data_IF_177109197341
#
_entry.id   IF_177109197341
#
_cell.length_a   1.000
_cell.length_b   1.000
_cell.length_c   1.000
_cell.angle_alpha   90.00
_cell.angle_beta   90.00
_cell.angle_gamma   90.00
#
_symmetry.space_group_name_H-M   'P 1'
#
loop_
_entity.id
_entity.type
_entity.pdbx_description
1 polymer ?
#
# COMPACT_ATOMS: atom_id res chain seq x y z
N UNK A 1 21.50 13.81 -3.04
CA UNK A 1 21.60 14.10 -4.32
C UNK A 1 22.68 15.31 -5.00
N UNK A 2 23.19 15.91 -3.95
CA UNK A 2 24.47 16.52 -4.44
C UNK A 2 23.69 18.31 -5.44
N UNK A 3 22.61 18.19 -4.76
CA UNK A 3 22.15 19.21 -4.53
C UNK A 3 21.25 20.21 -3.75
N UNK A 4 21.17 21.86 -3.50
CA UNK A 4 20.05 21.94 -2.34
C UNK A 4 18.44 21.39 -2.45
N UNK A 5 18.23 21.35 -1.56
CA UNK A 5 16.65 20.92 -1.32
C UNK A 5 15.80 21.67 -1.02
N UNK A 6 14.93 22.61 -1.05
CA UNK A 6 14.40 23.00 -0.39
C UNK A 6 12.84 22.52 0.40
N UNK A 7 12.40 23.22 1.52
CA UNK A 7 11.70 22.65 1.93
C UNK A 7 10.47 23.81 2.47
N UNK A 8 9.00 22.33 2.63
CA UNK A 8 7.81 23.47 2.59
C UNK A 8 7.68 23.00 3.99
N UNK A 9 7.16 23.78 5.25
CA UNK A 9 6.50 23.24 6.49
C UNK A 9 5.18 22.30 6.00
N UNK A 10 4.65 22.73 5.05
CA UNK A 10 3.33 22.23 4.97
C UNK A 10 3.32 21.60 3.40
N UNK A 11 2.30 20.55 3.34
CA UNK A 11 2.28 20.08 1.86
C UNK A 11 1.06 20.79 1.33
N UNK A 12 0.23 21.40 1.72
CA UNK A 12 -1.14 22.24 1.65
C UNK A 12 -1.30 23.36 1.82
N UNK A 13 -0.37 24.34 2.46
CA UNK A 13 -0.48 25.23 2.46
C UNK A 13 0.07 26.75 0.94
N UNK A 14 -0.16 27.78 1.32
CA UNK A 14 0.30 29.00 0.68
C UNK A 14 1.76 28.41 0.46
N UNK A 15 2.54 28.36 1.11
CA UNK A 15 4.18 28.09 1.10
C UNK A 15 4.55 27.12 0.37
N UNK A 16 3.94 25.63 0.17
CA UNK A 16 4.14 24.68 -1.06
C UNK A 16 3.68 24.99 -1.98
N UNK A 17 2.64 26.19 -2.52
CA UNK A 17 2.27 26.21 -3.81
C UNK A 17 3.16 27.28 -4.57
N UNK A 18 3.64 28.53 -3.73
CA UNK A 18 4.29 29.53 -4.11
C UNK A 18 5.61 28.55 -4.30
N UNK A 19 5.96 27.62 -3.40
CA UNK A 19 7.81 27.32 -3.35
C UNK A 19 7.49 26.53 -4.73
N UNK A 20 6.19 25.61 -5.47
CA UNK A 20 6.50 24.49 -6.21
C UNK A 20 6.40 25.38 -7.71
N UNK A 21 5.61 26.58 -7.62
CA UNK A 21 5.29 27.16 -9.00
C UNK A 21 6.77 27.98 -8.82
N UNK A 22 7.81 28.50 -8.03
CA UNK A 22 8.86 28.87 -8.55
C UNK A 22 9.96 28.14 -8.51
N UNK A 23 9.47 27.11 -8.80
CA UNK A 23 10.81 26.15 -8.91
C UNK A 23 11.17 25.61 -10.77
N UNK A 24 12.60 26.38 -10.72
CA UNK A 24 13.24 26.20 -11.95
C UNK A 24 13.81 24.45 -12.44
N UNK A 25 14.56 24.37 -13.38
CA UNK A 25 14.52 23.32 -13.79
C UNK A 25 16.15 22.94 -13.43
N UNK A 26 16.31 21.87 -12.61
CA UNK A 26 17.00 21.42 -11.64
C UNK A 26 16.90 21.26 -10.09
N UNK A 27 16.43 22.19 -9.77
CA UNK A 27 15.74 22.26 -8.15
C UNK A 27 14.81 21.11 -7.37
N UNK A 28 14.95 21.17 -6.36
CA UNK A 28 14.17 20.19 -5.80
C UNK A 28 13.39 20.88 -4.62
N UNK A 29 11.90 20.54 -4.63
CA UNK A 29 11.31 20.80 -3.36
C UNK A 29 10.71 19.69 -2.30
N UNK A 30 11.20 19.33 -1.42
CA UNK A 30 10.62 18.37 -0.42
C UNK A 30 9.18 19.42 0.27
N UNK A 31 8.29 18.54 0.43
CA UNK A 31 7.24 18.35 0.94
C UNK A 31 6.59 18.11 2.35
N UNK A 32 6.33 18.81 3.11
CA UNK A 32 6.19 17.94 4.71
C UNK A 32 5.21 16.93 4.77
N UNK A 33 5.03 16.14 5.56
CA UNK A 33 4.56 14.91 5.47
C UNK A 33 3.27 14.71 5.06
N UNK A 34 2.60 13.68 3.98
CA UNK A 34 1.51 14.14 3.75
C UNK A 34 0.20 13.25 4.97
N UNK A 35 0.82 12.12 5.74
CA UNK A 35 0.05 11.50 6.23
C UNK A 35 0.29 12.28 7.30
N UNK A 36 0.39 13.68 7.54
CA UNK A 36 -0.14 14.78 8.60
C UNK A 36 -2.13 14.76 8.79
N UNK A 37 -2.04 14.68 7.04
CA UNK A 37 -3.55 14.80 6.38
C UNK A 37 -4.08 13.75 6.89
N UNK A 38 -5.32 13.50 6.97
CA UNK A 38 -6.16 12.46 6.97
C UNK A 38 -6.44 12.08 5.80
N UNK A 39 -6.68 13.07 4.60
CA UNK A 39 -7.13 13.03 3.48
C UNK A 39 -6.28 11.88 2.48
N UNK A 40 -5.59 11.95 2.99
CA UNK A 40 -4.21 11.44 2.26
C UNK A 40 -4.32 9.88 2.44
N UNK A 41 -4.71 8.59 3.52
CA UNK A 41 -5.48 7.63 4.20
C UNK A 41 -6.33 7.63 3.05
N UNK A 42 -7.05 8.79 3.25
CA UNK A 42 -9.09 8.50 2.84
C UNK A 42 -9.69 8.07 4.46
N UNK A 43 -8.97 8.46 5.35
CA UNK A 43 -9.38 7.58 6.87
C UNK A 43 -9.85 8.86 7.84
N UNK A 44 -11.42 8.77 8.23
CA UNK A 44 -11.74 9.47 9.60
C UNK A 44 -10.47 9.27 10.65
N UNK A 45 -9.99 10.85 11.49
CA UNK A 45 -9.10 10.47 12.31
C UNK A 45 -9.99 11.52 13.97
N UNK A 46 -9.70 10.67 14.83
CA UNK A 46 -10.22 11.18 16.07
C UNK A 46 -11.98 10.79 16.72
N UNK A 47 -11.97 10.13 15.58
CA UNK A 47 -13.33 9.75 16.16
C UNK A 47 -13.98 8.82 17.53
N UNK A 48 -14.88 9.57 18.10
CA UNK A 48 -14.79 8.47 19.79
C UNK A 48 -14.84 7.31 19.62
N UNK A 49 -14.96 6.57 20.55
CA UNK A 49 -14.78 5.04 20.48
C UNK A 49 -15.96 4.60 20.67
N UNK A 50 -16.68 5.07 21.21
CA UNK A 50 -18.42 4.97 21.14
C UNK A 50 -19.15 6.04 20.26
N UNK A 51 -18.52 6.05 18.80
CA UNK A 51 -19.13 6.67 17.71
C UNK A 51 -20.47 5.38 16.98
N UNK A 52 -21.66 5.99 16.66
CA UNK A 52 -22.65 5.43 16.01
C UNK A 52 -21.58 5.01 14.70
N UNK A 53 -22.35 3.77 13.78
CA UNK A 53 -21.93 3.58 13.19
C UNK A 53 -22.49 4.56 11.69
N UNK A 54 -23.43 5.21 11.59
CA UNK A 54 -23.91 6.52 10.88
C UNK A 54 -22.97 7.49 11.06
N UNK A 55 -22.04 8.00 12.42
CA UNK A 55 -21.31 8.97 12.27
C UNK A 55 -20.18 8.28 11.65
N UNK A 56 -19.84 7.51 12.29
CA UNK A 56 -18.90 6.56 11.11
C UNK A 56 -18.91 6.98 9.69
N UNK A 57 -19.90 6.52 9.44
CA UNK A 57 -20.26 6.62 7.73
C UNK A 57 -20.36 8.21 7.52
N UNK A 58 -20.76 8.95 8.27
CA UNK A 58 -20.82 10.16 7.74
C UNK A 58 -19.57 10.94 8.18
N UNK A 59 -18.56 10.71 8.92
CA UNK A 59 -17.13 10.85 9.11
C UNK A 59 -16.28 10.31 7.85
N UNK A 60 -16.18 9.01 7.58
CA UNK A 60 -15.97 8.63 6.29
C UNK A 60 -16.09 9.15 5.12
N UNK A 61 -17.23 9.65 4.74
CA UNK A 61 -17.73 10.15 3.60
C UNK A 61 -17.56 11.26 3.57
N UNK A 62 -17.39 12.17 4.73
CA UNK A 62 -16.74 14.15 4.60
C UNK A 62 -15.23 13.96 3.93
N UNK A 63 -14.50 13.05 4.61
CA UNK A 63 -12.93 12.73 4.31
C UNK A 63 -12.49 12.16 2.95
N UNK A 64 -13.53 11.00 2.12
CA UNK A 64 -13.47 11.21 0.77
C UNK A 64 -13.74 12.37 -0.18
N UNK A 65 -14.76 13.25 0.26
CA UNK A 65 -15.02 14.30 -0.55
C UNK A 65 -14.12 15.46 -0.35
N UNK A 66 -13.18 15.60 0.94
CA UNK A 66 -12.14 16.81 1.05
C UNK A 66 -10.81 15.71 0.63
N UNK A 67 -10.68 14.65 0.22
CA UNK A 67 -9.41 13.48 -0.05
C UNK A 67 -9.74 14.18 -1.61
N UNK A 68 -10.74 14.12 -2.44
CA UNK A 68 -10.42 14.69 -4.12
C UNK A 68 -9.82 16.40 -4.06
N UNK A 69 -10.01 17.04 -3.21
CA UNK A 69 -9.80 18.55 -3.06
C UNK A 69 -8.34 18.35 -2.96
N UNK A 70 -7.23 17.67 -1.83
CA UNK A 70 -6.88 17.11 -1.46
C UNK A 70 -5.58 17.03 -2.39
N UNK A 71 -6.31 15.80 -3.24
CA UNK A 71 -5.63 15.37 -4.24
C UNK A 71 -5.46 15.87 -5.58
N UNK A 72 -6.60 16.94 -5.63
CA UNK A 72 -6.65 18.08 -7.11
C UNK A 72 -5.39 19.22 -6.67
N UNK A 73 -4.51 19.32 -5.27
CA UNK A 73 -4.24 20.29 -5.17
C UNK A 73 -3.07 19.70 -4.94
N UNK A 74 -2.53 18.68 -4.69
CA UNK A 74 -1.17 18.07 -5.18
C UNK A 74 -1.08 17.92 -6.17
N UNK A 75 -1.83 17.38 -6.99
CA UNK A 75 -1.34 17.45 -8.79
C UNK A 75 -1.12 18.42 -9.43
N UNK A 76 -1.72 19.76 -8.83
CA UNK A 76 -1.31 21.31 -9.57
C UNK A 76 -0.24 21.67 -9.19
N UNK A 77 0.41 20.98 -8.49
CA UNK A 77 2.24 21.30 -8.31
C UNK A 77 3.21 21.01 -9.23
N UNK A 78 2.29 20.36 -9.83
CA UNK A 78 3.32 19.60 -11.30
C UNK A 78 2.65 19.29 -12.63
N UNK A 79 3.56 19.08 -13.56
CA UNK A 79 3.02 18.65 -14.99
C UNK A 79 2.85 17.31 -15.19
N UNK A 80 3.84 16.52 -14.68
CA UNK A 80 3.78 15.12 -14.68
C UNK A 80 4.02 14.08 -13.16
N UNK A 81 3.72 13.42 -13.21
CA UNK A 81 4.13 12.29 -11.77
C UNK A 81 4.52 11.04 -12.24
N UNK A 82 5.22 11.06 -11.46
CA UNK A 82 6.18 9.52 -11.06
C UNK A 82 6.01 9.11 -9.91
N UNK A 83 5.31 8.08 -9.96
CA UNK A 83 5.38 6.48 -8.57
C UNK A 83 6.41 5.86 -8.32
N UNK A 84 7.57 6.06 -7.52
CA UNK A 84 8.64 5.49 -7.33
C UNK A 84 8.41 4.88 -5.80
N UNK A 85 7.15 5.14 -5.57
CA UNK A 85 7.07 4.38 -3.66
C UNK A 85 6.20 3.38 -3.47
N UNK A 86 7.29 1.92 -3.62
CA UNK A 86 7.02 0.39 -3.39
C UNK A 86 6.33 0.21 -2.25
N UNK A 87 7.05 0.50 -1.41
CA UNK A 87 5.95 0.45 0.13
C UNK A 87 4.89 1.15 0.28
N UNK A 88 3.92 1.51 -0.43
CA UNK A 88 2.58 2.07 -0.31
C UNK A 88 2.10 1.92 -1.36
N UNK A 89 2.61 0.72 -2.67
CA UNK A 89 1.72 0.47 -3.71
C UNK A 89 0.74 0.00 -3.44
N UNK A 90 0.18 -1.28 -2.33
CA UNK A 90 -0.84 -1.90 -1.48
C UNK A 90 -1.81 -1.09 -0.99
N UNK A 91 -1.65 0.41 -0.95
CA UNK A 91 -2.63 1.51 -0.51
C UNK A 91 -2.72 3.02 -1.75
N UNK A 92 -4.19 2.66 -1.39
CA UNK A 92 -5.36 3.88 -2.37
C UNK A 92 -5.09 5.39 -1.60
N UNK A 93 -3.92 5.84 -1.69
CA UNK A 93 -4.29 6.78 -0.80
C UNK A 93 -4.05 7.88 -1.72
N UNK A 94 -3.80 8.91 -1.28
CA UNK A 94 -4.18 10.35 -2.13
C UNK A 94 -3.03 10.47 -3.38
N UNK A 95 -1.53 10.38 -2.49
CA UNK A 95 -1.00 10.58 -3.09
C UNK A 95 0.15 9.66 -4.19
N UNK A 96 -0.35 7.96 -3.74
CA UNK A 96 0.09 6.91 -4.15
C UNK A 96 -1.03 6.53 -5.15
N UNK A 97 -2.52 6.72 -5.31
CA UNK A 97 -3.09 6.00 -6.04
C UNK A 97 -4.14 7.30 -7.00
N UNK A 98 -4.62 8.15 -6.20
CA UNK A 98 -5.58 8.83 -6.70
C UNK A 98 -5.36 10.42 -7.23
N UNK A 99 -4.04 10.59 -7.48
CA UNK A 99 -3.26 11.58 -7.91
C UNK A 99 -3.00 11.29 -9.37
N UNK A 100 -3.30 9.76 -10.29
CA UNK A 100 -2.79 9.63 -10.97
C UNK A 100 -3.78 10.03 -11.75
N UNK A 101 -5.17 10.05 -11.23
CA UNK A 101 -6.15 10.15 -12.12
C UNK A 101 -6.24 11.85 -12.70
N UNK A 102 -5.51 12.42 -12.47
CA UNK A 102 -5.32 13.93 -12.50
C UNK A 102 -4.41 14.12 -13.65
N UNK A 103 -3.16 13.07 -13.85
CA UNK A 103 -2.50 13.28 -15.68
C UNK A 103 -2.51 12.45 -16.10
N UNK A 104 -2.71 12.69 -17.61
CA UNK A 104 -3.17 11.90 -18.55
C UNK A 104 -2.07 10.59 -18.09
N UNK A 105 -2.19 9.93 -19.81
CA UNK A 105 -1.57 8.69 -19.70
C UNK A 105 0.00 8.46 -20.30
N UNK A 106 0.31 9.81 -21.08
CA UNK A 106 1.89 10.37 -21.27
C UNK A 106 2.47 10.93 -20.40
N UNK A 107 1.83 11.59 -19.25
CA UNK A 107 2.20 12.26 -18.21
C UNK A 107 2.41 11.82 -16.38
N UNK A 108 1.92 10.63 -16.79
CA UNK A 108 1.96 9.50 -15.51
C UNK A 108 2.88 8.52 -15.44
N UNK A 109 3.80 8.21 -14.52
CA UNK A 109 4.71 6.43 -15.03
C UNK A 109 5.08 6.29 -13.68
N UNK A 110 5.78 5.02 -13.76
CA UNK A 110 6.53 3.88 -12.63
C UNK A 110 8.04 4.72 -12.46
N UNK A 111 8.55 4.96 -11.60
CA UNK A 111 10.00 5.09 -11.35
C UNK A 111 10.41 4.37 -11.44
N UNK A 112 12.00 3.95 -11.39
CA UNK A 112 12.62 2.77 -11.69
C UNK A 112 12.48 1.86 -10.63
N UNK A 113 12.46 2.18 -9.16
CA UNK A 113 12.16 1.27 -8.39
C UNK A 113 11.10 0.56 -8.43
N UNK A 114 9.86 1.04 -8.55
CA UNK A 114 8.19 0.63 -9.08
C UNK A 114 8.78 -0.35 -10.18
N UNK A 115 9.10 -0.12 -11.32
CA UNK A 115 8.89 -0.38 -12.75
C UNK A 115 10.21 -2.12 -12.25
N UNK A 116 11.03 -2.23 -11.39
CA UNK A 116 11.82 -2.92 -11.15
C UNK A 116 11.30 -4.05 -10.11
N UNK A 117 10.45 -3.57 -9.57
CA UNK A 117 10.01 -4.49 -8.31
C UNK A 117 8.80 -4.70 -9.21
N UNK A 118 7.79 -4.16 -10.35
CA UNK A 118 6.94 -4.99 -11.29
C UNK A 118 7.41 -6.14 -11.91
N UNK A 119 9.00 -5.52 -12.59
CA UNK A 119 9.08 -6.56 -13.48
C UNK A 119 9.62 -8.02 -12.37
N UNK A 120 10.63 -8.03 -11.46
CA UNK A 120 10.33 -9.20 -10.52
C UNK A 120 9.50 -9.75 -10.21
N UNK A 121 8.12 -9.34 -9.88
CA UNK A 121 7.05 -9.74 -9.68
C UNK A 121 6.24 -10.92 -11.07
N UNK A 122 6.14 -9.95 -11.94
CA UNK A 122 5.88 -10.58 -13.31
C UNK A 122 6.84 -11.46 -13.78
N UNK A 123 8.61 -11.44 -13.65
CA UNK A 123 9.11 -12.54 -13.73
C UNK A 123 8.90 -13.92 -13.11
N UNK A 124 9.12 -13.82 -11.86
CA UNK A 124 8.09 -14.93 -10.87
C UNK A 124 6.53 -15.44 -11.02
N UNK A 125 5.97 -14.96 -11.95
CA UNK A 125 4.66 -15.04 -12.03
C UNK A 125 4.21 -15.71 -13.65
N UNK A 126 5.26 -15.29 -14.54
CA UNK A 126 5.23 -15.24 -15.97
C UNK A 126 6.56 -16.03 -16.81
N UNK A 127 7.60 -16.08 -15.79
CA UNK A 127 8.30 -16.52 -16.54
C UNK A 127 9.57 -17.37 -15.11
N UNK A 128 8.49 -18.49 -14.67
CA UNK A 128 9.07 -19.39 -13.76
C UNK A 128 10.24 -19.89 -14.36
N UNK A 129 11.33 -19.89 -13.47
CA UNK A 129 12.30 -20.71 -13.07
C UNK A 129 12.24 -21.84 -12.35
N UNK A 130 12.15 -23.48 -12.68
CA UNK A 130 11.45 -24.04 -12.17
C UNK A 130 12.76 -24.97 -11.57
N UNK A 131 13.65 -25.39 -10.04
CA UNK A 131 12.03 -25.93 -9.22
C UNK A 131 11.48 -24.66 -9.00
N UNK A 132 10.63 -23.97 -8.38
CA UNK A 132 10.06 -23.19 -8.21
C UNK A 132 9.61 -23.26 -6.44
N UNK A 133 10.02 -22.92 -5.33
CA UNK A 133 10.43 -22.92 -4.34
C UNK A 133 9.63 -21.57 -3.45
N UNK A 134 8.19 -21.44 -3.25
CA UNK A 134 7.97 -20.23 -2.29
C UNK A 134 7.98 -20.48 -0.60
N UNK A 135 8.30 -19.33 -0.39
CA UNK A 135 7.82 -19.30 1.17
C UNK A 135 7.27 -18.26 1.63
N UNK A 136 6.11 -18.83 2.78
CA UNK A 136 5.25 -17.89 2.91
C UNK A 136 5.07 -18.32 4.48
N UNK A 137 4.65 -16.98 4.83
CA UNK A 137 4.84 -16.38 6.40
C UNK A 137 3.90 -15.50 6.61
N UNK A 138 3.25 -15.59 7.84
CA UNK A 138 2.84 -14.75 8.59
C UNK A 138 1.56 -15.52 9.43
N UNK A 139 1.03 -14.21 10.31
CA UNK A 139 0.32 -14.43 11.59
C UNK A 139 -1.31 -15.74 11.50
N UNK A 140 -1.80 -15.06 10.52
CA UNK A 140 -3.20 -15.76 10.22
C UNK A 140 -3.76 -16.26 8.56
N UNK A 141 -3.49 -17.88 8.81
CA UNK A 141 -3.67 -18.15 7.26
C UNK A 141 -4.90 -17.52 6.78
N UNK A 142 -6.27 -16.76 7.50
CA UNK A 142 -7.60 -16.25 6.44
C UNK A 142 -6.93 -15.00 5.56
N UNK A 143 -6.00 -14.48 5.90
CA UNK A 143 -5.24 -13.13 4.99
C UNK A 143 -4.62 -13.91 4.14
N UNK A 144 -4.95 -15.03 3.38
CA UNK A 144 -3.00 -15.75 3.32
C UNK A 144 -3.98 -16.50 1.98
N UNK A 145 -5.20 -16.97 2.21
CA UNK A 145 -5.77 -18.35 1.88
C UNK A 145 -6.04 -17.93 -0.02
N UNK A 146 -6.09 -16.71 -0.46
CA UNK A 146 -6.44 -16.69 -2.15
C UNK A 146 -4.92 -16.65 -2.51
N UNK A 147 -3.56 -16.08 -1.58
CA UNK A 147 -2.68 -15.87 -2.20
C UNK A 147 -2.06 -17.62 -2.64
N UNK A 148 -2.50 -18.40 -1.26
CA UNK A 148 -1.87 -19.56 -1.16
C UNK A 148 -2.52 -20.21 -2.19
N UNK A 149 -3.63 -20.31 -2.37
CA UNK A 149 -4.20 -20.95 -3.41
C UNK A 149 -3.68 -20.87 -5.29
N UNK A 150 -3.25 -19.19 -5.49
CA UNK A 150 -3.02 -18.88 -6.61
C UNK A 150 -1.33 -19.55 -6.72
N UNK A 151 -1.00 -20.04 -5.53
CA UNK A 151 0.61 -20.40 -5.69
C UNK A 151 0.46 -21.60 -6.09
N UNK A 152 -0.46 -22.20 -5.35
CA UNK A 152 -0.24 -23.91 -5.24
C UNK A 152 0.04 -24.02 -6.97
N UNK A 153 -0.60 -23.25 -7.90
CA UNK A 153 -0.97 -23.58 -9.35
C UNK A 153 0.47 -23.82 -10.07
N UNK A 154 1.30 -22.83 -9.70
CA UNK A 154 2.79 -22.07 -10.24
C UNK A 154 3.75 -23.05 -9.79
N UNK A 155 4.05 -23.10 -8.25
CA UNK A 155 5.06 -23.52 -7.37
C UNK A 155 4.80 -25.25 -7.40
N UNK A 156 6.10 -25.62 -7.61
CA UNK A 156 6.81 -27.08 -7.09
C UNK A 156 7.02 -27.22 -5.72
N UNK A 157 6.99 -26.21 -4.84
CA UNK A 157 7.33 -26.22 -3.35
C UNK A 157 6.92 -25.18 -2.65
N UNK A 158 5.99 -25.45 -2.11
CA UNK A 158 5.77 -24.18 -0.80
C UNK A 158 5.89 -24.35 0.59
N UNK A 159 6.52 -23.76 1.25
CA UNK A 159 6.91 -23.99 2.72
C UNK A 159 6.03 -22.64 3.38
N UNK A 160 4.82 -23.18 4.28
CA UNK A 160 4.49 -22.78 5.12
C UNK A 160 5.64 -22.19 6.32
N UNK A 161 5.23 -20.74 6.81
CA UNK A 161 6.41 -20.20 7.54
C UNK A 161 5.39 -19.48 8.79
N UNK A 162 6.19 -19.22 10.02
CA UNK A 162 5.26 -17.82 10.96
C UNK A 162 4.46 -18.56 11.47
N UNK A 163 3.60 -17.78 12.43
CA UNK A 163 2.54 -18.00 12.99
C UNK A 163 1.47 -18.76 12.11
N UNK A 164 1.01 -18.75 10.85
CA UNK A 164 0.01 -19.89 10.94
C UNK A 164 0.47 -21.16 10.01
N UNK A 165 1.48 -21.39 11.00
CA UNK A 165 2.40 -22.74 10.44
C UNK A 165 1.28 -23.37 12.01
N UNK A 166 1.05 -22.99 12.85
CA UNK A 166 0.59 -23.62 14.14
C UNK A 166 -1.25 -24.25 13.50
N UNK A 167 -1.59 -22.99 12.96
CA UNK A 167 -3.67 -23.56 12.16
C UNK A 167 -2.68 -24.76 11.48
N UNK A 168 -1.92 -25.20 10.47
CA UNK A 168 -2.05 -26.30 9.67
C UNK A 168 -1.33 -27.32 10.84
N UNK A 169 -0.32 -27.03 11.77
CA UNK A 169 -0.04 -27.65 12.91
C UNK A 169 -1.11 -28.78 13.27
N UNK A 170 -2.10 -27.82 13.83
CA UNK A 170 -3.16 -28.10 14.84
C UNK A 170 -4.25 -29.18 13.39
N UNK A 171 -4.32 -28.37 12.50
CA UNK A 171 -5.27 -29.40 12.24
C UNK A 171 -4.96 -30.62 10.84
N UNK A 172 -3.89 -30.98 10.81
CA UNK A 172 -3.06 -31.80 10.84
C UNK A 172 -2.79 -33.14 12.31
N UNK A 173 -3.45 -32.47 13.28
CA UNK A 173 -3.65 -33.23 14.78
C UNK A 173 -2.17 -32.98 15.49
N UNK A 174 -1.90 -32.08 15.12
CA UNK A 174 -0.64 -31.74 16.15
C UNK A 174 -1.13 -30.91 17.13
N UNK A 175 0.10 -31.09 17.98
CA UNK A 175 0.14 -29.70 19.39
C UNK A 175 0.46 -28.65 19.53
N UNK A 176 0.52 -27.65 19.36
CA UNK A 176 0.51 -25.96 19.50
C UNK A 176 0.79 -25.35 20.88
N UNK A 177 0.57 -26.11 22.11
CA UNK A 177 0.78 -25.74 23.02
C UNK A 177 -0.33 -24.54 23.12
N UNK A 178 0.22 -23.08 23.53
CA UNK A 178 -0.23 -21.56 24.08
C UNK A 178 -0.13 -20.76 22.44
N UNK A 179 0.16 -21.60 21.54
CA UNK A 179 0.83 -20.89 20.21
C UNK A 179 -0.50 -20.35 19.64
N UNK A 180 -0.53 -19.21 18.63
CA UNK A 180 -1.53 -18.31 18.53
C UNK A 180 -2.10 -19.63 17.02
N UNK A 181 -3.63 -19.51 17.01
CA UNK A 181 -3.93 -20.29 16.08
C UNK A 181 -5.79 -20.04 15.40
N UNK A 182 -5.75 -19.80 14.62
CA UNK A 182 -7.21 -19.97 13.75
C UNK A 182 -8.20 -20.90 13.94
N UNK A 183 -8.84 -21.40 14.91
CA UNK A 183 -9.90 -22.59 15.03
C UNK A 183 -10.78 -22.27 14.31
N UNK A 184 -11.27 -21.44 14.03
CA UNK A 184 -12.25 -21.17 12.66
C UNK A 184 -11.96 -21.64 11.49
N UNK A 185 -10.67 -22.10 11.03
CA UNK A 185 -10.29 -22.47 10.16
C UNK A 185 -9.31 -23.46 9.35
N UNK A 186 -9.83 -24.35 10.79
CA UNK A 186 -8.62 -25.72 10.81
C UNK A 186 -9.59 -26.54 9.59
N UNK A 187 -9.98 -26.60 9.05
CA UNK A 187 -11.03 -27.40 8.51
C UNK A 187 -10.50 -26.95 6.64
N UNK A 188 -10.40 -25.18 6.39
CA UNK A 188 -9.62 -24.44 5.26
C UNK A 188 -8.25 -24.82 5.37
N UNK A 189 -7.32 -25.47 6.37
CA UNK A 189 -6.33 -25.00 6.29
C UNK A 189 -6.10 -26.86 5.66
N UNK A 190 -6.99 -28.18 5.99
CA UNK A 190 -6.39 -29.42 5.29
C UNK A 190 -7.21 -29.24 3.76
N UNK A 191 -8.08 -28.88 3.59
CA UNK A 191 -8.38 -28.61 1.94
C UNK A 191 -7.45 -27.80 0.94
#
# INVERSE_FOLDING_TARGET
>A
LGVEVQFANDCMGEEAAVKAAALQPGEVLLLENLRFYAEEEGKPRGLAEDATDEEKAAAKKAVKESQKEFTKKLASYADCYVNDAFGTAHRAHASTALIAKYFDVNNKMFGYLMEKEVKAVDKVLNDIKRPFTAIMGGSKVSSKIEIIENLLSKVDNLIIAGGMTYTFTKAMGGKIGISICEDDKLDLALD
#
